data_IF_075478962591
#
_entry.id   IF_075478962591
#
_cell.length_a   1.000
_cell.length_b   1.000
_cell.length_c   1.000
_cell.angle_alpha   90.00
_cell.angle_beta   90.00
_cell.angle_gamma   90.00
#
_symmetry.space_group_name_H-M   'P 1'
#
loop_
_entity.id
_entity.type
_entity.pdbx_description
1 polymer ?
#
# COMPACT_ATOMS: atom_id res chain seq x y z
N UNK A 1 5.55 10.32 23.61
CA UNK A 1 5.39 10.08 22.32
C UNK A 1 4.90 8.97 22.03
N UNK A 2 3.50 7.83 21.90
CA UNK A 2 3.40 6.70 21.51
C UNK A 2 4.26 6.59 20.04
N UNK A 3 5.20 5.83 20.31
CA UNK A 3 5.43 4.88 18.95
C UNK A 3 4.69 4.51 18.21
N UNK A 4 4.26 5.45 16.79
CA UNK A 4 3.27 4.86 16.10
C UNK A 4 3.96 3.17 15.14
N UNK A 5 5.10 3.08 15.09
CA UNK A 5 5.70 1.70 15.01
C UNK A 5 4.75 0.58 15.51
N UNK A 6 4.31 0.48 17.04
CA UNK A 6 4.01 -0.34 17.71
C UNK A 6 2.43 -0.76 17.03
N UNK A 7 2.03 0.18 16.86
CA UNK A 7 0.99 -0.14 15.97
C UNK A 7 0.76 -0.84 14.92
N UNK A 8 2.22 -1.19 14.10
CA UNK A 8 1.88 -1.82 13.07
C UNK A 8 2.14 -3.34 13.06
N UNK A 9 1.81 -4.36 11.92
CA UNK A 9 1.95 -5.58 12.11
C UNK A 9 2.55 -6.01 10.72
N UNK A 10 3.16 -7.28 10.48
CA UNK A 10 3.53 -7.40 9.47
C UNK A 10 3.06 -8.47 9.45
N UNK A 11 2.01 -9.33 8.23
CA UNK A 11 1.75 -10.35 8.84
C UNK A 11 2.63 -11.68 7.39
N UNK A 12 2.89 -11.09 6.29
CA UNK A 12 3.33 -12.25 5.36
C UNK A 12 3.49 -11.63 3.89
N UNK A 13 4.84 -11.07 3.63
CA UNK A 13 4.96 -10.38 2.03
C UNK A 13 4.49 -8.78 2.46
N UNK A 14 4.15 -8.28 2.01
CA UNK A 14 3.64 -6.60 1.90
C UNK A 14 1.91 -6.33 2.68
N UNK A 15 1.97 -7.73 3.17
CA UNK A 15 0.64 -7.58 4.30
C UNK A 15 0.71 -7.11 5.32
N UNK A 16 0.54 -5.36 5.51
CA UNK A 16 0.77 -4.40 6.53
C UNK A 16 -0.19 -4.49 7.64
N UNK A 17 -0.47 -4.80 8.32
CA UNK A 17 -1.95 -4.25 9.13
C UNK A 17 -1.43 -2.94 10.60
N UNK A 18 -2.16 -2.04 10.62
CA UNK A 18 -2.03 -1.19 11.31
C UNK A 18 -3.27 -0.78 12.12
N UNK A 19 -3.24 -0.93 13.53
CA UNK A 19 -4.49 -0.45 14.45
C UNK A 19 -4.22 0.45 15.61
N UNK A 20 -4.97 1.37 14.83
CA UNK A 20 -5.09 2.29 15.08
C UNK A 20 -6.70 3.49 15.55
N UNK A 21 -7.32 4.53 15.57
CA UNK A 21 -8.57 5.07 15.81
C UNK A 21 -9.30 4.04 14.47
N UNK A 22 -8.46 3.91 13.57
CA UNK A 22 -8.98 3.11 12.05
C UNK A 22 -8.06 1.89 11.95
N UNK A 23 -8.88 0.95 11.90
CA UNK A 23 -7.65 -0.20 11.30
C UNK A 23 -7.69 -0.33 9.75
N UNK A 24 -6.30 -0.13 8.94
CA UNK A 24 -6.06 0.00 7.72
C UNK A 24 -5.53 -1.30 7.70
N UNK A 25 -5.42 -1.73 6.10
CA UNK A 25 -4.48 -2.69 6.18
C UNK A 25 -4.21 -2.04 4.31
N UNK A 26 -2.90 -2.84 4.19
CA UNK A 26 -2.54 -3.04 3.02
C UNK A 26 -2.11 -4.40 2.36
N UNK A 27 -1.95 -4.62 1.06
CA UNK A 27 -1.97 -5.66 0.00
C UNK A 27 -2.05 -6.80 1.77
N UNK A 28 -3.21 -7.53 1.58
CA UNK A 28 -4.02 -8.47 2.91
C UNK A 28 -3.37 -9.93 1.77
N UNK A 29 -2.51 -10.24 2.75
CA UNK A 29 -2.30 -11.96 2.33
C UNK A 29 -2.00 -12.93 2.79
N UNK A 30 -2.48 -13.59 2.73
CA UNK A 30 -2.25 -15.23 4.08
C UNK A 30 -2.51 -15.05 5.34
N UNK A 31 -3.41 -14.30 5.61
CA UNK A 31 -4.04 -13.66 6.48
C UNK A 31 -5.13 -14.76 7.08
N UNK A 32 -4.43 -15.47 8.80
CA UNK A 32 -4.60 -16.95 9.10
C UNK A 32 -6.24 -16.99 9.05
N UNK A 33 -6.96 -16.28 10.18
CA UNK A 33 -8.15 -15.53 10.25
C UNK A 33 -8.82 -14.36 9.79
N UNK A 34 -10.13 -14.62 10.27
CA UNK A 34 -10.86 -13.57 9.53
C UNK A 34 -11.57 -12.80 10.22
N UNK A 35 -10.32 -11.66 10.65
CA UNK A 35 -10.58 -10.69 12.04
C UNK A 35 -11.60 -9.84 11.71
N UNK A 36 -11.86 -9.14 10.39
CA UNK A 36 -13.04 -8.86 9.60
C UNK A 36 -13.22 -6.98 10.45
N UNK A 37 -11.42 -6.69 10.92
CA UNK A 37 -11.82 -5.38 11.05
C UNK A 37 -10.99 -4.06 10.80
N UNK A 38 -10.71 -4.31 9.46
CA UNK A 38 -10.29 -3.29 8.48
C UNK A 38 -11.71 -2.25 8.48
N UNK A 39 -11.50 -1.14 8.33
CA UNK A 39 -12.09 0.10 7.94
C UNK A 39 -11.74 0.52 6.62
N UNK A 40 -10.48 0.64 6.34
CA UNK A 40 -9.96 0.68 4.55
C UNK A 40 -8.79 -0.26 4.56
N UNK A 41 -8.92 -0.97 3.63
CA UNK A 41 -7.96 -1.39 2.51
C UNK A 41 -7.34 -0.64 1.40
N UNK A 42 -5.88 -0.82 1.00
CA UNK A 42 -5.08 -0.46 0.28
C UNK A 42 -4.57 -1.75 -0.38
N UNK A 43 -5.00 -1.56 -1.89
CA UNK A 43 -4.16 -2.61 -2.80
C UNK A 43 -3.17 -1.72 -3.39
N UNK A 44 -1.80 -2.21 -3.74
CA UNK A 44 -1.21 -1.42 -4.18
C UNK A 44 -0.87 -1.74 -5.76
N UNK A 45 -1.15 -3.07 -6.66
CA UNK A 45 -1.27 -3.84 -7.61
C UNK A 45 -1.79 -5.31 -7.84
N UNK A 46 -2.42 -5.55 -8.58
CA UNK A 46 -3.26 -6.86 -9.21
C UNK A 46 -1.99 -8.27 -9.12
N UNK A 47 -0.92 -8.05 -8.48
CA UNK A 47 -0.18 -9.53 -8.49
C UNK A 47 -0.51 -10.20 -7.46
N UNK A 48 -0.29 -11.42 -7.19
CA UNK A 48 -1.29 -12.44 -6.30
C UNK A 48 -1.26 -12.10 -4.91
N UNK A 49 -0.23 -11.66 -4.61
CA UNK A 49 0.27 -11.54 -3.30
C UNK A 49 0.66 -10.28 -2.57
N UNK A 50 -0.18 -9.41 -3.54
CA UNK A 50 -0.80 -8.35 -2.81
C UNK A 50 -2.58 -7.82 -3.32
N UNK A 51 -3.00 -8.24 -4.93
CA UNK A 51 -4.67 -8.74 -4.32
C UNK A 51 -5.14 -9.92 -4.09
N UNK A 52 -5.23 -10.30 -3.15
CA UNK A 52 -5.76 -12.02 -2.93
C UNK A 52 -7.27 -11.41 -2.34
N UNK A 53 -8.16 -11.39 -3.39
CA UNK A 53 -9.93 -11.50 -3.37
C UNK A 53 -10.16 -12.38 -1.69
N UNK A 54 -9.61 -13.66 -1.24
CA UNK A 54 -9.85 -14.19 -0.32
C UNK A 54 -9.78 -13.13 0.83
N UNK A 55 -8.11 -12.91 1.21
CA UNK A 55 -8.12 -12.22 2.18
C UNK A 55 -8.20 -10.72 2.41
N UNK A 56 -8.48 -10.08 1.67
CA UNK A 56 -9.34 -9.24 1.92
C UNK A 56 -11.12 -9.19 2.14
N UNK A 57 -11.61 -10.10 1.57
CA UNK A 57 -13.34 -10.57 2.21
C UNK A 57 -12.49 -10.95 3.59
N UNK A 58 -11.81 -11.54 4.12
CA UNK A 58 -11.53 -11.72 5.64
C UNK A 58 -11.12 -11.07 5.95
N UNK A 59 -10.67 -9.87 6.04
CA UNK A 59 -10.15 -8.24 6.63
C UNK A 59 -11.50 -7.55 6.90
N UNK A 60 -11.58 -7.29 5.65
CA UNK A 60 -12.69 -5.70 5.52
C UNK A 60 -14.05 -6.33 6.42
N UNK A 61 -14.60 -5.26 6.84
CA UNK A 61 -15.79 -5.43 7.93
C UNK A 61 -16.99 -4.91 7.10
N UNK A 62 -18.21 -4.45 7.17
CA UNK A 62 -19.11 -4.07 6.73
C UNK A 62 -18.78 -2.40 6.77
N UNK A 63 -19.01 -2.18 5.50
CA UNK A 63 -18.85 -0.76 5.48
C UNK A 63 -17.18 0.09 5.51
N UNK A 64 -16.39 -1.23 5.30
CA UNK A 64 -15.05 -0.92 4.47
C UNK A 64 -14.97 -0.41 3.08
N UNK A 65 -13.85 0.63 2.87
CA UNK A 65 -13.29 0.81 1.55
C UNK A 65 -12.37 0.24 1.24
N UNK A 66 -12.28 -0.48 0.09
CA UNK A 66 -11.06 -0.98 -1.10
C UNK A 66 -10.61 0.01 -1.67
N UNK A 67 -9.38 0.68 -1.61
CA UNK A 67 -8.78 1.58 -2.13
C UNK A 67 -7.83 0.52 -3.18
N UNK A 68 -8.01 0.80 -4.72
CA UNK A 68 -6.72 0.12 -5.87
C UNK A 68 -6.85 0.98 -6.91
N UNK A 69 -5.52 0.29 -7.61
CA UNK A 69 -5.53 1.37 -8.44
C UNK A 69 -6.50 1.19 -9.76
N UNK A 70 -6.94 2.22 -10.41
CA UNK A 70 -7.98 1.71 -11.29
C UNK A 70 -8.01 0.64 -12.75
N UNK A 71 -6.75 0.43 -13.16
CA UNK A 71 -6.47 -0.41 -13.65
C UNK A 71 -6.97 -2.10 -13.14
N UNK A 72 -6.62 -2.27 -11.21
CA UNK A 72 -7.57 -3.16 -10.71
C UNK A 72 -8.69 -3.51 -10.75
N UNK A 73 -9.40 -2.38 -11.02
CA UNK A 73 -10.93 -2.80 -10.82
C UNK A 73 -11.76 -3.47 -11.31
N UNK A 74 -11.67 -3.94 -12.77
CA UNK A 74 -11.91 -4.85 -13.18
C UNK A 74 -11.77 -6.46 -12.68
N UNK A 75 -10.63 -6.69 -12.38
CA UNK A 75 -10.38 -7.38 -12.04
C UNK A 75 -10.94 -7.60 -9.73
N UNK A 76 -11.11 -6.52 -9.13
CA UNK A 76 -11.66 -6.70 -7.87
C UNK A 76 -13.53 -6.82 -8.36
N UNK A 77 -13.69 -6.21 -9.40
CA UNK A 77 -15.44 -6.57 -9.80
C UNK A 77 -15.64 -7.82 -9.73
N UNK A 78 -14.23 -8.68 -10.99
CA UNK A 78 -14.87 -10.27 -11.46
C UNK A 78 -14.44 -10.73 -9.80
N UNK A 79 -13.96 -10.33 -8.95
CA UNK A 79 -13.94 -11.20 -7.28
C UNK A 79 -14.90 -11.10 -6.74
N UNK A 80 -16.02 -10.11 -6.76
CA UNK A 80 -17.03 -9.92 -6.20
C UNK A 80 -17.24 -8.70 -5.34
N UNK A 81 -16.24 -7.77 -5.52
CA UNK A 81 -16.10 -6.67 -4.72
C UNK A 81 -17.52 -5.59 -5.53
N UNK A 82 -18.40 -4.74 -4.84
CA UNK A 82 -19.31 -4.13 -5.71
C UNK A 82 -18.36 -2.66 -5.44
N UNK A 83 -18.81 -1.74 -6.86
CA UNK A 83 -18.11 -0.87 -7.23
C UNK A 83 -18.53 0.38 -6.22
N UNK A 84 -19.45 0.42 -5.11
CA UNK A 84 -20.16 1.14 -4.01
C UNK A 84 -18.81 0.87 -2.86
N UNK A 85 -18.26 0.05 -2.70
CA UNK A 85 -16.81 -0.48 -2.09
C UNK A 85 -15.39 0.01 -2.56
N UNK A 86 -15.34 0.29 -3.32
CA UNK A 86 -14.12 0.74 -4.38
C UNK A 86 -14.28 2.21 -4.55
N UNK A 87 -13.09 2.75 -3.57
CA UNK A 87 -11.91 3.62 -4.23
C UNK A 87 -11.03 3.40 -5.65
N UNK A 88 -11.45 3.82 -7.04
CA UNK A 88 -10.05 3.34 -7.78
C UNK A 88 -9.12 5.09 -7.65
N UNK A 89 -7.74 4.64 -7.95
CA UNK A 89 -7.26 5.44 -7.91
C UNK A 89 -6.42 5.53 -8.57
N UNK A 90 -5.44 7.09 -9.30
CA UNK A 90 -4.57 7.18 -9.75
C UNK A 90 -3.05 7.62 -9.52
N UNK A 91 -1.57 7.07 -10.39
CA UNK A 91 -0.81 7.38 -9.94
C UNK A 91 -0.64 8.84 -9.78
N UNK A 92 -0.13 9.33 -8.52
CA UNK A 92 0.39 10.80 -8.73
C UNK A 92 -0.85 11.78 -8.30
N UNK A 93 -1.69 11.46 -7.74
CA UNK A 93 -3.01 11.94 -7.42
C UNK A 93 -3.30 11.90 -5.62
N UNK A 94 -4.00 13.19 -5.12
CA UNK A 94 -3.92 12.66 -3.63
C UNK A 94 -5.58 13.07 -3.66
N UNK A 95 -6.25 11.71 -2.53
CA UNK A 95 -7.08 11.59 -2.11
C UNK A 95 -7.47 11.79 -0.56
N UNK A 96 -8.44 11.34 -0.12
CA UNK A 96 -9.32 11.30 1.06
C UNK A 96 -10.44 10.01 1.45
N UNK A 97 -10.02 9.17 1.83
CA UNK A 97 -11.24 8.29 2.17
C UNK A 97 -11.27 8.03 4.17
N UNK A 98 -12.47 7.84 4.30
CA UNK A 98 -13.09 8.10 6.06
C UNK A 98 -12.13 9.04 6.75
N UNK A 99 -11.82 10.06 5.91
CA UNK A 99 -10.76 11.38 7.30
C UNK A 99 -9.64 10.74 6.66
N UNK A 100 -9.50 9.92 5.92
CA UNK A 100 -7.49 9.36 6.17
C UNK A 100 -7.47 10.45 4.75
N UNK A 101 -6.52 11.40 4.57
CA UNK A 101 -5.83 11.80 3.18
C UNK A 101 -4.62 11.09 3.07
N UNK A 102 -4.47 11.16 1.90
CA UNK A 102 -3.37 9.79 1.08
C UNK A 102 -3.09 10.24 -0.10
N UNK A 103 -1.72 9.77 -0.58
CA UNK A 103 -1.59 10.19 -1.94
C UNK A 103 -0.67 8.65 -2.28
N UNK A 104 -1.31 8.56 -3.77
CA UNK A 104 -1.40 7.29 -4.70
C UNK A 104 0.29 7.75 -5.21
N UNK A 105 1.29 7.19 -5.19
CA UNK A 105 2.68 7.22 -5.66
C UNK A 105 3.03 5.87 -6.75
N UNK A 106 3.29 6.63 -8.23
CA UNK A 106 3.79 5.66 -9.10
C UNK A 106 4.86 4.47 -8.54
N UNK A 107 4.21 3.15 -8.55
CA UNK A 107 5.43 1.97 -8.59
C UNK A 107 5.50 1.42 -9.48
N UNK A 108 6.97 1.34 -9.69
CA UNK A 108 7.32 0.74 -11.13
C UNK A 108 9.02 0.08 -10.92
N UNK A 109 9.40 -0.67 -11.77
CA UNK A 109 10.27 -1.05 -11.77
C UNK A 109 11.65 0.19 -12.85
N UNK A 110 13.12 0.10 -13.06
CA UNK A 110 13.76 0.36 -13.71
C UNK A 110 14.53 -0.57 -14.58
N UNK A 111 13.99 -0.84 -15.32
CA UNK A 111 15.41 -1.80 -16.09
C UNK A 111 14.89 -3.53 -16.32
N UNK A 112 13.77 -3.64 -14.96
CA UNK A 112 13.00 -5.14 -15.11
C UNK A 112 11.54 -5.08 -15.35
N UNK A 113 11.27 -6.18 -16.18
CA UNK A 113 9.83 -7.04 -16.46
C UNK A 113 8.71 -6.21 -15.73
N UNK A 114 8.64 -6.34 -14.55
CA UNK A 114 8.06 -7.12 -13.85
C UNK A 114 7.26 -6.09 -13.15
N UNK A 115 7.52 -4.73 -13.09
CA UNK A 115 6.73 -3.86 -12.62
C UNK A 115 6.59 -2.71 -13.78
N UNK A 116 5.98 -2.86 -14.94
CA UNK A 116 6.76 -1.81 -15.88
C UNK A 116 5.32 -0.68 -15.66
N UNK A 117 5.85 0.59 -16.03
CA UNK A 117 5.62 2.01 -15.18
C UNK A 117 4.27 1.90 -16.31
N UNK A 118 3.67 1.22 -16.84
CA UNK A 118 2.23 1.32 -17.97
C UNK A 118 1.55 0.90 -17.22
N UNK A 119 1.67 -0.10 -16.09
CA UNK A 119 0.25 -0.71 -15.64
C UNK A 119 -0.11 0.21 -14.39
N UNK A 120 0.62 1.66 -13.95
CA UNK A 120 -0.10 2.56 -13.33
C UNK A 120 -0.15 2.23 -11.83
N UNK A 121 0.68 1.37 -11.92
CA UNK A 121 0.45 0.61 -10.26
C UNK A 121 1.07 1.86 -9.23
N UNK A 122 0.62 1.81 -8.00
CA UNK A 122 0.73 2.56 -6.95
C UNK A 122 1.43 2.13 -5.24
N UNK A 123 2.69 2.76 -4.97
CA UNK A 123 2.31 2.76 -3.40
C UNK A 123 1.96 3.87 -2.90
N UNK A 124 1.72 4.19 -1.37
CA UNK A 124 0.60 4.76 -1.04
C UNK A 124 0.99 5.26 0.16
N UNK A 125 1.24 6.94 -0.05
CA UNK A 125 1.61 7.60 1.50
C UNK A 125 0.57 8.10 2.46
N UNK A 126 0.25 7.60 3.37
CA UNK A 126 -1.17 7.69 4.28
C UNK A 126 -0.96 8.62 5.58
N UNK A 127 -1.40 9.82 5.88
CA UNK A 127 -1.42 10.05 7.28
C UNK A 127 -2.41 9.66 8.17
N UNK A 128 -1.20 8.89 9.05
CA UNK A 128 -1.67 8.34 10.24
C UNK A 128 -1.88 9.00 11.69
N UNK A 129 -2.57 9.21 11.98
CA UNK A 129 -2.51 9.72 14.01
C UNK A 129 -1.23 11.07 13.25
N UNK A 130 -1.81 12.10 12.03
CA UNK A 130 -0.63 13.16 12.48
C UNK A 130 0.43 12.69 11.50
N UNK A 131 0.60 11.09 11.35
CA UNK A 131 2.36 10.78 10.92
C UNK A 131 2.39 10.77 9.34
N UNK A 132 2.77 10.97 8.34
CA UNK A 132 3.11 10.77 7.29
C UNK A 132 3.90 8.81 6.70
N UNK A 133 3.17 8.23 6.86
CA UNK A 133 3.51 6.33 6.06
C UNK A 133 3.68 6.15 5.04
N UNK A 134 4.29 5.75 4.29
CA UNK A 134 4.75 5.54 2.76
C UNK A 134 4.82 4.34 2.97
N UNK A 135 3.72 3.11 2.06
CA UNK A 135 4.07 1.71 1.63
C UNK A 135 4.08 1.93 0.24
N UNK A 136 5.32 1.51 -0.18
CA UNK A 136 6.09 1.57 -1.53
C UNK A 136 5.33 1.07 -2.49
N UNK A 137 4.75 -0.47 -1.82
CA UNK A 137 4.32 -1.13 -3.28
C UNK A 137 5.58 -1.65 -3.61
N UNK A 138 5.11 -2.58 -4.94
CA UNK A 138 6.65 -3.12 -5.25
C UNK A 138 7.06 -2.13 -6.43
N UNK A 139 8.09 -1.48 -6.46
CA UNK A 139 8.81 -0.83 -6.62
C UNK A 139 10.52 -0.98 -6.88
N UNK A 140 10.70 -0.08 -8.08
CA UNK A 140 12.34 0.15 -7.35
C UNK A 140 12.38 1.91 -7.25
N UNK A 141 14.11 2.22 -7.00
CA UNK A 141 14.50 3.37 -6.34
C UNK A 141 14.11 4.44 -7.66
N UNK A 142 12.80 5.02 -7.43
CA UNK A 142 12.51 5.58 -8.43
C UNK A 142 12.62 7.14 -8.22
N UNK A 143 12.44 7.95 -8.95
CA UNK A 143 12.21 9.09 -9.23
C UNK A 143 11.13 9.74 -8.13
N UNK A 144 9.79 8.84 -8.57
CA UNK A 144 9.11 9.02 -7.73
C UNK A 144 8.79 8.95 -6.56
N UNK A 145 9.74 7.55 -6.17
CA UNK A 145 10.10 7.10 -4.59
C UNK A 145 10.65 8.23 -4.33
N UNK A 146 11.64 8.88 -4.67
CA UNK A 146 12.45 9.70 -4.11
C UNK A 146 11.69 11.21 -3.97
N UNK A 147 10.83 11.31 -4.54
CA UNK A 147 10.24 11.87 -4.28
C UNK A 147 9.13 12.72 -3.18
N UNK A 148 9.50 10.98 -1.97
CA UNK A 148 8.19 10.90 -1.08
C UNK A 148 8.91 11.29 0.21
N UNK A 149 8.13 12.34 1.07
CA UNK A 149 8.40 12.73 2.44
C UNK A 149 7.99 12.03 2.91
N UNK A 150 8.34 11.04 4.14
CA UNK A 150 7.34 10.57 5.35
C UNK A 150 8.40 10.63 6.36
N UNK A 151 7.27 10.12 7.23
CA UNK A 151 7.79 9.35 9.19
C UNK A 151 8.18 8.17 9.21
N UNK A 152 7.80 7.65 8.64
CA UNK A 152 7.59 6.11 8.31
C UNK A 152 7.69 5.71 6.68
N UNK A 153 8.61 4.85 6.20
CA UNK A 153 8.51 3.90 5.28
C UNK A 153 8.48 2.25 5.08
N UNK A 154 7.83 1.75 4.76
CA UNK A 154 7.80 0.23 4.41
C UNK A 154 8.19 0.03 2.88
N UNK A 155 9.10 -0.22 2.86
CA UNK A 155 10.14 -0.60 1.29
C UNK A 155 10.20 -1.75 0.97
N UNK A 156 10.10 -2.36 0.11
CA UNK A 156 10.52 -3.92 -0.42
C UNK A 156 11.72 -4.21 -0.71
N UNK A 157 12.30 -4.86 -0.29
CA UNK A 157 14.00 -5.52 -0.18
C UNK A 157 14.16 -6.65 -1.20
N UNK A 158 13.00 -7.32 -1.92
CA UNK A 158 13.26 -9.02 -2.49
C UNK A 158 14.11 -8.95 -3.46
N UNK A 159 14.70 -7.75 -4.15
CA UNK A 159 15.56 -7.98 -4.85
C UNK A 159 15.90 -8.29 -6.27
N UNK A 160 15.14 -9.42 -6.67
CA UNK A 160 15.10 -9.92 -7.80
C UNK A 160 13.60 -9.08 -8.43
N UNK A 161 12.35 -8.84 -7.85
CA UNK A 161 11.35 -8.25 -8.33
C UNK A 161 11.34 -6.77 -7.69
N UNK A 162 11.87 -5.99 -7.29
CA UNK A 162 11.81 -5.21 -6.18
C UNK A 162 13.49 -4.78 -5.88
N UNK A 163 13.68 -3.48 -4.82
CA UNK A 163 14.72 -3.20 -4.65
C UNK A 163 15.58 -4.07 -4.12
N UNK A 164 16.84 -4.16 -4.30
CA UNK A 164 18.11 -4.77 -2.93
C UNK A 164 17.42 -4.06 -1.67
N UNK A 165 18.19 -4.69 -0.69
CA UNK A 165 18.39 -4.04 0.64
C UNK A 165 19.41 -3.03 0.46
N UNK A 166 20.32 -2.56 -0.32
CA UNK A 166 20.79 -1.56 -0.36
C UNK A 166 20.36 -0.37 -1.12
N UNK A 167 19.52 -0.42 -2.09
CA UNK A 167 19.05 0.58 -2.74
C UNK A 167 17.84 0.92 -1.72
N UNK A 168 17.19 -0.03 -1.24
CA UNK A 168 16.04 0.58 -0.43
C UNK A 168 17.00 1.51 1.05
N UNK A 169 18.13 1.03 1.61
CA UNK A 169 18.76 1.69 2.39
C UNK A 169 18.75 3.42 1.83
N UNK A 170 19.14 2.85 0.55
CA UNK A 170 19.68 4.40 -0.28
C UNK A 170 18.13 5.56 -0.35
N UNK A 171 17.04 5.15 -0.68
CA UNK A 171 16.30 5.77 -0.80
C UNK A 171 15.30 6.08 0.85
N UNK A 172 15.36 4.72 1.91
CA UNK A 172 15.04 5.23 3.16
C UNK A 172 16.07 6.62 3.80
N UNK A 173 17.56 6.83 3.15
CA UNK A 173 17.87 7.92 3.56
C UNK A 173 17.91 9.25 3.02
N UNK A 174 16.96 9.27 1.66
CA UNK A 174 16.26 10.49 1.03
C UNK A 174 15.29 10.66 1.70
N UNK A 175 14.43 9.55 2.05
CA UNK A 175 12.94 9.89 2.71
C UNK A 175 12.94 10.48 4.05
N UNK A 176 14.28 10.32 4.90
CA UNK A 176 14.38 10.72 5.97
C UNK A 176 15.30 12.26 6.14
N UNK A 177 15.76 12.22 5.53
CA UNK A 177 16.68 13.25 5.28
C UNK A 177 15.64 14.68 5.63
N UNK A 178 13.88 14.99 5.26
CA UNK A 178 13.00 16.10 5.77
C UNK A 178 12.67 15.94 7.14
N UNK A 179 13.56 16.01 7.79
CA UNK A 179 13.31 16.83 9.48
C UNK A 179 13.51 17.98 9.44
#
# INVERSE_FOLDING_TARGET
MDDILSRFSINCHSSIRYAGAMTVWFDPFRVADAPCDADVVFVTHDHYDHFSPEDIHRVMKPGAVLVLPETCVAAALRAGFASAQMLPVRPGEAYTVKDLPFTAVPAYNLGKPFHPRGNRWVGYVVTLEGRRVYVAGDTDDTPDARSVSCDVAFLPVGGTYTMTAAQAAGLAAWAAVMV
#
